data_IF_225870929088
#
_entry.id   IF_225870929088
#
_cell.length_a   1.000
_cell.length_b   1.000
_cell.length_c   1.000
_cell.angle_alpha   90.00
_cell.angle_beta   90.00
_cell.angle_gamma   90.00
#
_symmetry.space_group_name_H-M   'P 1'
#
loop_
_entity.id
_entity.type
_entity.pdbx_description
1 polymer ?
#
# COMPACT_ATOMS: atom_id res chain seq x y z
N UNK A 1 12.86 6.36 59.62
CA UNK A 1 12.15 5.01 58.64
C UNK A 1 11.49 5.61 57.66
N UNK A 2 10.86 6.45 57.30
CA UNK A 2 10.23 6.85 55.98
C UNK A 2 10.91 6.97 55.25
N UNK A 3 11.73 7.62 55.02
CA UNK A 3 12.78 8.12 53.98
C UNK A 3 13.29 6.73 53.43
N UNK A 4 13.46 5.88 53.73
CA UNK A 4 14.57 4.65 53.24
C UNK A 4 13.50 3.78 52.57
N UNK A 5 12.29 3.47 52.58
CA UNK A 5 10.92 3.16 52.16
C UNK A 5 11.05 3.72 50.65
N UNK A 6 11.02 5.22 50.71
CA UNK A 6 10.53 5.91 49.50
C UNK A 6 11.78 5.54 48.55
N UNK A 7 13.33 5.52 49.26
CA UNK A 7 13.76 5.38 47.81
C UNK A 7 14.12 4.09 47.19
N UNK A 8 13.48 3.13 48.29
CA UNK A 8 13.38 2.09 47.73
C UNK A 8 12.53 2.02 46.44
N UNK A 9 11.40 2.36 46.68
CA UNK A 9 10.19 2.24 46.04
C UNK A 9 10.41 2.99 44.22
N UNK A 10 11.62 4.21 44.46
CA UNK A 10 12.05 4.82 43.29
C UNK A 10 12.55 4.12 42.49
N UNK A 11 13.56 3.42 43.21
CA UNK A 11 14.65 2.51 42.59
C UNK A 11 14.19 1.19 41.89
N UNK A 12 13.26 0.91 42.85
CA UNK A 12 12.30 -0.21 41.75
C UNK A 12 11.41 -0.10 41.10
N UNK A 13 10.42 1.18 40.62
CA UNK A 13 9.69 1.75 39.62
C UNK A 13 10.76 1.69 38.16
N UNK A 14 11.75 2.09 38.88
CA UNK A 14 13.00 2.38 37.43
C UNK A 14 13.30 1.42 36.63
N UNK A 15 13.30 0.29 37.30
CA UNK A 15 13.55 -1.32 36.80
C UNK A 15 12.76 -1.55 35.93
N UNK A 16 11.56 -1.30 36.00
CA UNK A 16 10.29 -1.90 35.41
C UNK A 16 10.53 -1.20 34.38
N UNK A 17 10.77 0.06 33.78
CA UNK A 17 10.90 0.95 32.72
C UNK A 17 11.55 0.53 31.85
N UNK A 18 13.01 -0.02 31.56
CA UNK A 18 13.88 -0.36 30.85
C UNK A 18 13.55 -1.89 30.08
N UNK A 19 12.56 -2.53 30.61
CA UNK A 19 12.26 -4.19 30.07
C UNK A 19 11.43 -3.75 29.17
N UNK A 20 10.50 -2.54 29.34
CA UNK A 20 9.79 -2.94 28.28
C UNK A 20 10.37 -2.16 26.73
N UNK A 21 11.17 -1.46 26.70
CA UNK A 21 11.58 -1.34 25.59
C UNK A 21 12.52 -1.90 24.23
N UNK A 22 12.89 -3.49 24.78
CA UNK A 22 13.63 -4.30 24.41
C UNK A 22 13.22 -5.04 23.50
N UNK A 23 11.72 -4.64 23.16
CA UNK A 23 11.02 -5.75 21.98
C UNK A 23 11.00 -5.50 21.04
N UNK A 24 12.26 -5.70 20.43
CA UNK A 24 12.33 -5.89 18.98
C UNK A 24 11.17 -7.49 18.30
N UNK A 25 10.02 -6.95 18.18
CA UNK A 25 9.32 -8.13 17.27
C UNK A 25 10.47 -7.58 16.06
N UNK A 26 11.01 -8.93 16.02
CA UNK A 26 12.07 -8.64 14.94
C UNK A 26 10.82 -9.48 13.87
N UNK A 27 10.48 -8.77 12.69
CA UNK A 27 8.86 -9.10 11.39
C UNK A 27 9.89 -10.46 10.72
N UNK A 28 9.42 -11.62 11.31
CA UNK A 28 9.66 -12.36 10.75
C UNK A 28 9.17 -12.40 9.10
N UNK A 29 10.31 -12.39 7.78
CA UNK A 29 10.25 -11.90 6.57
C UNK A 29 9.59 -13.29 6.28
N UNK A 30 8.12 -13.21 5.37
CA UNK A 30 7.56 -14.54 4.98
C UNK A 30 7.98 -14.72 3.54
N UNK A 31 9.21 -15.86 3.45
CA UNK A 31 9.60 -16.30 1.99
C UNK A 31 8.28 -17.09 1.33
N UNK A 32 8.25 -16.40 0.20
CA UNK A 32 7.15 -16.37 -1.10
C UNK A 32 8.16 -17.21 -2.43
N UNK A 33 7.87 -18.49 -2.92
CA UNK A 33 8.27 -18.84 -3.96
C UNK A 33 7.63 -17.64 -5.15
N UNK A 34 8.96 -17.81 -6.28
CA UNK A 34 8.98 -16.84 -7.20
C UNK A 34 7.97 -16.93 -7.86
N UNK A 35 7.45 -18.14 -8.35
CA UNK A 35 6.66 -18.31 -9.04
C UNK A 35 4.98 -17.71 -8.51
N UNK A 36 5.08 -17.82 -6.69
CA UNK A 36 3.57 -17.09 -6.41
C UNK A 36 3.79 -15.94 -6.10
N UNK A 37 4.92 -15.36 -6.27
CA UNK A 37 5.27 -14.00 -6.28
C UNK A 37 4.31 -13.37 -7.50
N UNK A 38 5.39 -13.85 -9.08
CA UNK A 38 4.85 -13.16 -9.94
C UNK A 38 3.41 -13.71 -10.11
N UNK A 39 2.55 -14.56 -9.67
CA UNK A 39 1.25 -14.97 -9.79
C UNK A 39 0.64 -13.90 -8.95
N UNK A 40 1.23 -13.00 -7.69
CA UNK A 40 0.47 -11.87 -7.49
C UNK A 40 0.79 -10.38 -7.78
N UNK A 41 2.02 -10.58 -8.61
CA UNK A 41 2.08 -9.20 -9.82
C UNK A 41 1.17 -9.41 -10.53
N UNK A 42 0.94 -10.48 -11.33
CA UNK A 42 -0.05 -10.26 -12.47
C UNK A 42 -1.43 -9.79 -12.21
N UNK A 43 -2.02 -10.49 -10.96
CA UNK A 43 -2.81 -10.65 -10.25
C UNK A 43 -3.41 -8.90 -9.76
N UNK A 44 -2.21 -7.94 -8.98
CA UNK A 44 -2.05 -6.90 -9.08
C UNK A 44 -2.51 -5.77 -9.95
N UNK A 45 -1.97 -5.99 -11.37
CA UNK A 45 -1.74 -5.47 -12.48
C UNK A 45 -3.50 -5.40 -13.32
N UNK A 46 -3.85 -6.79 -12.97
CA UNK A 46 -5.30 -7.31 -13.51
C UNK A 46 -6.52 -6.71 -12.60
N UNK A 47 -6.13 -6.49 -10.91
CA UNK A 47 -6.90 -6.03 -10.75
C UNK A 47 -6.92 -4.83 -10.23
N UNK A 48 -6.06 -4.25 -10.67
CA UNK A 48 -6.48 -2.59 -10.91
C UNK A 48 -6.82 -2.13 -12.01
N UNK A 49 -6.03 -2.66 -13.16
CA UNK A 49 -6.92 -2.25 -14.67
C UNK A 49 -8.62 -2.52 -14.11
N UNK A 50 -9.18 -3.49 -13.40
CA UNK A 50 -10.39 -3.72 -13.09
C UNK A 50 -11.04 -2.57 -12.07
N UNK A 51 -10.41 -2.61 -11.46
CA UNK A 51 -10.77 -1.36 -10.05
C UNK A 51 -10.70 0.36 -11.39
N UNK A 52 -10.12 0.20 -12.27
CA UNK A 52 -9.87 1.66 -12.79
C UNK A 52 -11.16 1.68 -13.70
N UNK A 53 -11.12 0.45 -14.55
CA UNK A 53 -12.23 0.60 -15.70
C UNK A 53 -13.38 0.56 -14.98
N UNK A 54 -13.62 -0.03 -13.84
CA UNK A 54 -14.96 -0.41 -13.25
C UNK A 54 -15.34 1.10 -12.83
N UNK A 55 -14.59 1.85 -12.11
CA UNK A 55 -14.45 3.17 -11.03
C UNK A 55 -15.00 4.39 -11.98
N UNK A 56 -13.90 4.28 -13.03
CA UNK A 56 -14.34 5.37 -14.42
C UNK A 56 -15.27 6.47 -14.98
N UNK A 57 -16.79 5.40 -14.92
CA UNK A 57 -18.02 5.99 -14.88
C UNK A 57 -18.52 6.83 -13.81
N UNK A 58 -17.80 6.50 -12.80
CA UNK A 58 -18.59 7.07 -11.67
C UNK A 58 -17.90 8.30 -10.94
N UNK A 59 -16.64 8.75 -11.53
CA UNK A 59 -15.43 9.69 -11.75
C UNK A 59 -16.38 10.85 -11.32
N UNK A 60 -16.25 12.01 -10.66
CA UNK A 60 -16.54 13.00 -10.16
C UNK A 60 -18.57 13.38 -10.27
N UNK A 61 -19.00 12.09 -10.20
CA UNK A 61 -20.49 12.01 -10.48
C UNK A 61 -21.23 12.12 -9.31
N UNK A 62 -20.47 11.61 -8.34
CA UNK A 62 -21.29 11.61 -7.03
C UNK A 62 -20.33 11.66 -5.65
N UNK A 63 -19.91 13.37 -5.90
CA UNK A 63 -19.05 13.39 -4.62
C UNK A 63 -20.07 14.54 -3.31
N UNK A 64 -19.34 13.98 -2.48
CA UNK A 64 -19.77 14.41 -1.39
C UNK A 64 -21.19 13.08 -1.05
N UNK A 65 -21.41 11.98 -1.32
CA UNK A 65 -21.73 10.78 -1.29
C UNK A 65 -21.46 9.44 -1.76
N UNK A 66 -22.12 8.61 -1.48
CA UNK A 66 -21.71 7.49 -1.34
C UNK A 66 -22.57 7.20 -2.79
N UNK A 67 -21.77 6.65 -3.69
CA UNK A 67 -23.02 5.57 -4.87
C UNK A 67 -23.52 5.01 -5.04
N UNK A 68 -24.91 5.35 -4.97
CA UNK A 68 -26.14 4.40 -4.82
C UNK A 68 -25.98 2.75 -5.42
N UNK A 69 -26.22 1.64 -4.82
CA UNK A 69 -25.90 0.22 -5.11
C UNK A 69 -26.74 0.34 -6.57
N UNK A 70 -27.75 0.77 -7.60
CA UNK A 70 -28.89 0.55 -8.13
C UNK A 70 -27.90 1.80 -9.23
N UNK A 71 -27.07 2.40 -8.93
CA UNK A 71 -26.54 3.29 -10.15
C UNK A 71 -25.02 2.81 -9.94
N UNK A 72 -24.42 1.55 -9.32
CA UNK A 72 -23.22 1.35 -9.66
C UNK A 72 -23.09 0.61 -11.56
N UNK A 73 -22.01 0.62 -11.56
CA UNK A 73 -22.02 0.62 -13.37
C UNK A 73 -21.73 -0.96 -12.86
N UNK A 74 -22.54 -2.03 -14.14
CA UNK A 74 -21.97 -3.27 -14.28
C UNK A 74 -20.82 -3.37 -15.07
N UNK A 75 -20.14 -4.62 -13.81
CA UNK A 75 -18.68 -4.89 -14.59
C UNK A 75 -19.37 -6.43 -15.36
N UNK A 76 -18.30 -5.86 -16.38
CA UNK A 76 -18.06 -6.62 -17.69
C UNK A 76 -16.87 -6.85 -17.62
N UNK A 77 -16.24 -8.10 -18.44
CA UNK A 77 -14.79 -8.16 -18.60
C UNK A 77 -14.13 -7.19 -19.84
N UNK A 78 -14.96 -6.74 -20.68
CA UNK A 78 -14.68 -5.01 -21.48
C UNK A 78 -13.83 -3.76 -20.61
N UNK A 79 -14.38 -3.82 -19.56
CA UNK A 79 -14.19 -2.97 -18.73
C UNK A 79 -12.58 -2.76 -18.09
N UNK A 80 -12.03 -4.32 -17.71
CA UNK A 80 -10.94 -4.23 -17.89
C UNK A 80 -9.60 -3.90 -18.78
N UNK A 81 -10.67 -4.27 -20.64
CA UNK A 81 -9.53 -3.66 -21.32
C UNK A 81 -9.86 -2.67 -22.02
N UNK A 82 -9.43 -1.67 -21.18
CA UNK A 82 -9.79 -0.44 -21.95
C UNK A 82 -8.06 0.38 -21.56
N UNK A 83 -7.55 1.62 -22.25
CA UNK A 83 -6.40 1.94 -22.40
C UNK A 83 -6.51 4.00 -22.27
N UNK A 84 -7.66 4.33 -22.33
CA UNK A 84 -7.85 5.42 -21.85
C UNK A 84 -7.76 6.64 -20.70
N UNK A 85 -7.47 5.72 -19.30
CA UNK A 85 -7.62 6.09 -18.24
C UNK A 85 -5.97 6.55 -18.09
N UNK A 86 -5.52 7.46 -16.99
CA UNK A 86 -4.57 7.95 -17.18
C UNK A 86 -3.76 6.85 -16.14
N UNK A 87 -4.23 6.63 -15.05
CA UNK A 87 -4.44 5.33 -14.50
C UNK A 87 -3.52 4.09 -15.03
N UNK A 88 -3.74 3.82 -15.91
CA UNK A 88 -3.92 2.14 -16.82
C UNK A 88 -1.91 2.88 -17.77
N UNK A 89 -1.90 4.48 -18.36
CA UNK A 89 -0.61 4.80 -19.46
C UNK A 89 -0.01 5.01 -18.73
N UNK A 90 -0.15 5.86 -17.75
CA UNK A 90 0.98 7.09 -16.88
C UNK A 90 1.97 5.45 -16.56
N UNK A 91 1.67 4.81 -16.34
CA UNK A 91 2.33 3.93 -15.46
C UNK A 91 3.37 2.93 -16.30
N UNK A 92 2.83 2.96 -17.95
CA UNK A 92 3.41 2.13 -18.63
C UNK A 92 4.78 2.74 -19.29
N UNK A 93 4.36 4.61 -18.66
CA UNK A 93 5.62 5.47 -19.02
C UNK A 93 6.67 5.42 -18.20
N UNK A 94 6.01 5.04 -16.86
CA UNK A 94 7.20 4.91 -15.68
C UNK A 94 7.91 3.88 -15.76
N UNK A 95 7.37 2.68 -15.89
CA UNK A 95 7.78 1.24 -15.88
C UNK A 95 8.53 1.31 -16.89
N UNK A 96 8.50 2.41 -18.31
CA UNK A 96 9.54 2.06 -19.43
C UNK A 96 10.95 3.03 -18.36
N UNK A 97 10.27 4.26 -17.67
CA UNK A 97 11.47 5.22 -17.37
C UNK A 97 12.79 4.11 -16.37
N UNK A 98 11.99 3.21 -15.43
CA UNK A 98 12.59 2.69 -14.61
C UNK A 98 13.52 1.19 -15.67
N UNK A 99 13.06 0.43 -16.72
CA UNK A 99 13.39 0.26 -17.09
C UNK A 99 14.88 0.76 -18.05
N UNK A 100 15.17 1.69 -18.36
CA UNK A 100 16.03 2.87 -19.16
C UNK A 100 16.83 2.81 -17.85
N UNK A 101 16.32 3.52 -17.07
CA UNK A 101 17.24 4.67 -15.97
C UNK A 101 17.50 3.78 -14.77
N UNK A 102 16.77 2.96 -14.27
CA UNK A 102 16.79 2.33 -13.04
C UNK A 102 16.18 3.09 -12.14
N UNK A 103 16.19 2.76 -10.93
CA UNK A 103 15.46 3.45 -9.55
C UNK A 103 16.40 4.68 -9.61
N UNK A 104 17.05 5.32 -9.97
CA UNK A 104 18.07 6.27 -9.73
C UNK A 104 17.91 7.70 -10.82
N UNK A 105 16.60 7.18 -11.60
CA UNK A 105 15.85 7.96 -12.40
C UNK A 105 15.72 9.30 -12.32
N UNK A 106 16.67 10.69 -12.89
CA UNK A 106 16.24 12.07 -12.33
C UNK A 106 14.60 11.89 -12.71
N UNK A 107 14.44 13.32 -12.08
CA UNK A 107 12.94 13.94 -12.56
C UNK A 107 12.74 14.42 -13.66
N UNK A 108 13.70 14.69 -14.50
CA UNK A 108 13.61 15.04 -15.89
C UNK A 108 13.76 13.80 -17.12
N UNK A 109 14.12 12.62 -16.47
CA UNK A 109 13.41 11.30 -16.88
C UNK A 109 12.37 10.86 -16.57
N UNK A 110 11.80 11.17 -15.34
CA UNK A 110 10.49 10.11 -14.73
C UNK A 110 9.23 11.57 -15.59
N UNK A 111 8.94 10.30 -17.01
CA UNK A 111 7.69 11.15 -17.68
C UNK A 111 7.96 11.88 -18.55
#
# INVERSE_FOLDING_TARGET
MMIRHAAILIVLSQLNIYGACAQTNSLTERQLPVSEYIDKMKGAWIGQMAGVGWGAPTEFRFEGRIVPEDEMPKWTPETVNQFEQDDLYVEMTFLRTLELHGLDASIRQAG
#
